data_IF_086853581999
#
_entry.id   IF_086853581999
#
_cell.length_a   1.000
_cell.length_b   1.000
_cell.length_c   1.000
_cell.angle_alpha   90.00
_cell.angle_beta   90.00
_cell.angle_gamma   90.00
#
_symmetry.space_group_name_H-M   'P 1'
#
loop_
_entity.id
_entity.type
_entity.pdbx_description
1 polymer ?
#
# COMPACT_ATOMS: atom_id res chain seq x y z
N UNK A 1 14.92 5.74 5.23
CA UNK A 1 15.62 5.20 4.49
C UNK A 1 14.51 5.67 3.33
N UNK A 2 15.51 6.26 2.62
CA UNK A 2 14.74 6.64 0.89
C UNK A 2 13.88 5.77 0.29
N UNK A 3 12.83 6.44 -0.30
CA UNK A 3 11.37 4.99 -0.78
C UNK A 3 12.43 4.35 -2.15
N UNK A 4 12.90 3.49 -1.59
CA UNK A 4 12.85 2.40 -3.18
C UNK A 4 11.19 2.04 -2.80
N UNK A 5 10.68 2.02 -4.37
CA UNK A 5 9.35 1.67 -4.81
C UNK A 5 8.53 1.42 -3.40
N UNK A 6 7.26 2.22 -3.48
CA UNK A 6 6.05 1.94 -2.77
C UNK A 6 5.93 0.36 -2.44
N UNK A 7 6.09 -0.53 -3.44
CA UNK A 7 5.74 -1.83 -3.37
C UNK A 7 6.73 -2.56 -3.03
N UNK A 8 7.84 -2.57 -2.72
CA UNK A 8 8.77 -3.23 -1.85
C UNK A 8 8.91 -2.64 -1.14
N UNK A 9 8.51 -1.90 0.07
CA UNK A 9 7.96 -1.26 1.47
C UNK A 9 7.01 -2.14 1.72
N UNK A 10 5.87 -2.20 1.40
CA UNK A 10 5.16 -2.98 1.66
C UNK A 10 5.06 -4.20 1.28
N UNK A 11 5.40 -5.09 0.52
CA UNK A 11 6.12 -6.50 0.12
C UNK A 11 6.88 -6.64 1.98
N UNK A 12 7.94 -5.81 1.95
CA UNK A 12 8.60 -6.20 3.40
C UNK A 12 7.71 -6.18 4.69
N UNK A 13 7.11 -4.60 4.52
CA UNK A 13 6.31 -5.02 5.67
C UNK A 13 5.25 -6.04 6.58
N UNK A 14 4.09 -6.35 5.21
CA UNK A 14 3.47 -7.52 4.64
C UNK A 14 4.12 -9.07 4.93
N UNK A 15 5.03 -9.24 4.63
CA UNK A 15 6.19 -10.32 5.25
C UNK A 15 6.71 -10.35 6.81
N UNK A 16 6.61 -9.32 7.38
CA UNK A 16 7.49 -8.94 8.23
C UNK A 16 6.28 -9.20 9.42
N UNK A 17 5.30 -8.61 9.18
CA UNK A 17 3.78 -8.72 10.05
C UNK A 17 2.97 -9.89 9.55
N UNK A 18 3.80 -11.03 9.01
CA UNK A 18 2.65 -12.03 8.28
C UNK A 18 1.42 -11.81 7.88
N UNK A 19 1.00 -10.58 7.28
CA UNK A 19 -0.11 -10.58 6.29
C UNK A 19 -0.26 -10.85 4.86
N UNK A 20 -1.37 -10.73 4.21
CA UNK A 20 -1.32 -10.54 2.84
C UNK A 20 -2.42 -10.15 2.26
N UNK A 21 -2.62 -9.97 1.10
CA UNK A 21 -3.45 -9.06 0.12
C UNK A 21 -4.87 -8.97 0.54
N UNK A 22 -5.21 -10.20 0.98
CA UNK A 22 -6.92 -9.97 1.85
C UNK A 22 -6.82 -9.33 2.84
N UNK A 23 -5.55 -9.14 3.35
CA UNK A 23 -5.85 -8.04 4.84
C UNK A 23 -6.13 -6.70 4.28
N UNK A 24 -5.23 -6.40 3.43
CA UNK A 24 -5.03 -5.16 2.67
C UNK A 24 -6.01 -4.64 2.29
N UNK A 25 -6.87 -5.27 1.12
CA UNK A 25 -8.27 -5.43 0.69
C UNK A 25 -9.04 -5.10 2.07
N UNK A 26 -9.03 -5.26 2.90
CA UNK A 26 -10.20 -5.12 4.16
C UNK A 26 -9.71 -3.64 4.67
N UNK A 27 -8.45 -3.17 4.37
CA UNK A 27 -7.99 -1.75 4.76
C UNK A 27 -9.11 -0.65 4.28
N UNK A 28 -8.70 -1.38 2.68
CA UNK A 28 -9.43 -0.15 1.57
C UNK A 28 -10.89 -0.46 0.80
N UNK A 29 -11.41 -1.48 1.68
CA UNK A 29 -12.68 -2.43 1.50
C UNK A 29 -12.94 -2.93 -0.31
N UNK A 30 -11.56 -3.66 -0.78
CA UNK A 30 -11.97 -3.96 -2.27
C UNK A 30 -11.17 -5.10 -2.44
N UNK A 31 -10.77 -5.59 -3.66
CA UNK A 31 -10.05 -7.02 -4.06
C UNK A 31 -9.11 -6.61 -3.98
N UNK A 32 -8.27 -8.26 -3.69
CA UNK A 32 -7.36 -8.31 -3.61
C UNK A 32 -6.33 -7.83 -4.98
N UNK A 33 -6.84 -8.02 -5.90
CA UNK A 33 -6.21 -7.63 -7.63
C UNK A 33 -6.05 -5.72 -7.56
N UNK A 34 -7.25 -5.48 -6.96
CA UNK A 34 -7.11 -4.16 -7.05
C UNK A 34 -6.06 -3.38 -5.89
N UNK A 35 -5.73 -3.83 -4.84
CA UNK A 35 -4.73 -3.47 -4.11
C UNK A 35 -3.43 -3.49 -4.77
N UNK A 36 -3.10 -4.67 -5.42
CA UNK A 36 -1.98 -4.85 -5.59
C UNK A 36 -2.20 -4.16 -6.73
N UNK A 37 -2.79 -3.71 -7.87
CA UNK A 37 -2.68 -2.33 -8.63
C UNK A 37 -2.69 -0.75 -8.01
N UNK A 38 -2.95 -0.51 -7.13
CA UNK A 38 -2.92 0.22 -6.40
C UNK A 38 -1.40 0.50 -5.79
N UNK A 39 -1.15 -0.79 -5.01
CA UNK A 39 0.47 -1.14 -4.18
C UNK A 39 1.66 -0.75 -5.66
N UNK A 40 1.06 -1.59 -6.67
CA UNK A 40 1.89 -1.38 -8.40
C UNK A 40 2.06 -0.06 -8.92
N UNK A 41 1.40 1.08 -8.59
CA UNK A 41 1.03 2.19 -8.78
C UNK A 41 0.29 2.72 -10.58
N UNK A 42 -0.18 1.08 -10.73
CA UNK A 42 -1.22 1.04 -12.05
C UNK A 42 -2.12 1.63 -11.92
N UNK A 43 -2.65 2.11 -10.40
CA UNK A 43 -3.94 2.70 -10.12
C UNK A 43 -3.28 4.10 -9.39
N UNK A 44 -3.16 5.75 -9.93
CA UNK A 44 -2.61 6.47 -9.73
C UNK A 44 -3.45 7.89 -9.22
N UNK A 45 -5.03 7.42 -9.68
CA UNK A 45 -5.98 8.76 -9.37
C UNK A 45 -5.74 9.33 -7.74
N UNK A 46 -6.61 10.25 -7.68
CA UNK A 46 -6.72 10.52 -6.13
C UNK A 46 -7.31 9.78 -5.50
N UNK A 47 -8.20 8.93 -5.87
CA UNK A 47 -8.78 7.73 -4.60
C UNK A 47 -7.57 6.28 -4.37
N UNK A 48 -6.89 6.26 -5.13
CA UNK A 48 -5.22 5.81 -5.29
C UNK A 48 -4.17 6.78 -4.38
N UNK A 49 -4.25 7.54 -4.30
CA UNK A 49 -3.12 8.05 -3.49
C UNK A 49 -4.18 7.99 -1.99
N UNK A 50 -5.20 7.99 -1.71
CA UNK A 50 -6.05 7.85 -0.56
C UNK A 50 -5.36 6.90 0.23
N UNK A 51 -5.86 5.27 -1.24
CA UNK A 51 -5.69 4.19 -0.74
C UNK A 51 -4.02 3.50 -0.22
N UNK A 52 -3.13 4.25 -1.08
CA UNK A 52 -2.01 4.26 -0.44
C UNK A 52 -1.59 4.57 0.67
N UNK A 53 -2.30 5.66 1.44
CA UNK A 53 -1.93 6.18 2.89
C UNK A 53 -2.47 5.02 3.42
N UNK A 54 -3.80 4.98 3.27
CA UNK A 54 -4.45 3.82 4.39
C UNK A 54 -3.41 2.63 4.53
N UNK A 55 -3.29 2.28 3.36
CA UNK A 55 -2.19 0.88 3.74
C UNK A 55 -1.05 0.95 4.17
N UNK A 56 -0.47 2.42 3.92
CA UNK A 56 0.46 2.66 4.45
C UNK A 56 0.50 2.80 6.29
N UNK A 57 -0.46 3.49 6.89
CA UNK A 57 -0.46 3.62 8.02
C UNK A 57 -1.11 2.19 8.44
N UNK A 58 -2.16 1.18 7.81
CA UNK A 58 -2.12 -0.23 8.10
C UNK A 58 -0.94 -0.95 7.95
N UNK A 59 0.29 -0.94 7.92
CA UNK A 59 1.25 -1.07 7.64
C UNK A 59 2.41 -0.44 8.47
N UNK A 60 2.09 0.42 9.15
CA UNK A 60 3.35 1.28 9.76
C UNK A 60 4.24 2.02 9.17
N UNK A 61 3.76 2.11 7.58
CA UNK A 61 4.96 2.97 6.39
C UNK A 61 5.03 4.37 7.13
N UNK A 62 6.04 5.33 7.45
CA UNK A 62 6.26 6.73 6.95
C UNK A 62 6.09 7.00 5.62
N UNK A 63 4.99 7.51 5.22
CA UNK A 63 5.31 7.93 3.54
C UNK A 63 4.86 9.22 3.55
N UNK A 64 6.22 10.12 3.27
CA UNK A 64 5.78 11.53 2.50
C UNK A 64 5.64 11.42 1.26
N UNK A 65 4.75 12.10 0.75
CA UNK A 65 4.43 12.58 -0.33
C UNK A 65 5.12 13.66 -0.79
N UNK A 66 6.30 13.99 -1.76
CA UNK A 66 6.79 15.39 -1.71
C UNK A 66 5.84 15.80 -3.08
N UNK A 67 5.71 16.84 -2.12
CA UNK A 67 4.28 18.09 -2.92
C UNK A 67 4.82 18.66 -4.41
#
# INVERSE_FOLDING_TARGET
MLIKDFEEIVLVQMHRQKKNWKDLAKVINTSDTYVKQVVKGIQNGEKAKEYRQKIAEYLGIVFIEEE
#
